data_IF_044539079371
#
_entry.id   IF_044539079371
#
_cell.length_a   1.000
_cell.length_b   1.000
_cell.length_c   1.000
_cell.angle_alpha   90.00
_cell.angle_beta   90.00
_cell.angle_gamma   90.00
#
_symmetry.space_group_name_H-M   'P 1'
#
loop_
_entity.id
_entity.type
_entity.pdbx_description
1 polymer ?
#
# COMPACT_ATOMS: atom_id res chain seq x y z
N UNK A 1 10.32 -11.96 -15.42
CA UNK A 1 9.23 -11.86 -16.45
C UNK A 1 8.20 -12.95 -16.20
N UNK A 2 8.30 -14.09 -16.06
CA UNK A 2 7.37 -15.08 -15.06
C UNK A 2 6.41 -14.64 -13.94
N UNK A 3 7.43 -14.20 -12.77
CA UNK A 3 6.95 -13.46 -11.36
C UNK A 3 5.90 -12.16 -11.39
N UNK A 4 6.30 -11.14 -12.53
CA UNK A 4 5.60 -10.14 -12.72
C UNK A 4 4.18 -10.59 -13.34
N UNK A 5 4.43 -11.52 -14.63
CA UNK A 5 2.90 -11.38 -15.21
C UNK A 5 2.24 -12.43 -14.25
N UNK A 6 2.47 -13.32 -13.18
CA UNK A 6 1.73 -13.79 -12.42
C UNK A 6 1.08 -12.81 -11.05
N UNK A 7 1.98 -11.97 -10.51
CA UNK A 7 1.40 -10.94 -9.77
C UNK A 7 0.21 -9.90 -10.37
N UNK A 8 0.76 -9.69 -11.84
CA UNK A 8 -0.27 -8.68 -12.96
C UNK A 8 -1.71 -9.32 -13.11
N UNK A 9 -1.34 -10.90 -13.65
CA UNK A 9 -2.37 -11.96 -13.40
C UNK A 9 -3.17 -12.15 -12.58
N UNK A 10 -3.07 -12.37 -11.20
CA UNK A 10 -3.74 -11.99 -9.92
C UNK A 10 -4.36 -10.89 -9.64
N UNK A 11 -3.53 -9.51 -9.76
CA UNK A 11 -4.01 -8.38 -9.68
C UNK A 11 -5.60 -8.12 -10.90
N UNK A 12 -5.04 -8.82 -12.29
CA UNK A 12 -5.68 -8.60 -13.19
C UNK A 12 -7.33 -8.99 -13.31
N UNK A 13 -7.46 -9.98 -12.36
CA UNK A 13 -9.09 -10.40 -11.43
C UNK A 13 -9.91 -9.50 -10.86
N UNK A 14 -9.42 -7.99 -10.86
CA UNK A 14 -9.47 -7.08 -10.20
C UNK A 14 -9.53 -5.94 -10.96
N UNK A 15 -8.82 -6.09 -12.44
CA UNK A 15 -8.03 -4.54 -13.16
C UNK A 15 -9.63 -3.85 -13.70
N UNK A 16 -9.92 -2.39 -13.77
CA UNK A 16 -11.36 -1.80 -13.88
C UNK A 16 -10.25 -1.06 -15.90
N UNK A 17 -9.10 -1.88 -15.90
CA UNK A 17 -8.69 -1.13 -17.13
C UNK A 17 -7.60 -0.76 -17.30
N UNK A 18 -7.16 -0.84 -18.88
CA UNK A 18 -5.22 -0.49 -18.70
C UNK A 18 -5.47 1.31 -19.24
N UNK A 19 -4.51 1.68 -18.97
CA UNK A 19 -4.21 3.36 -19.42
C UNK A 19 -3.08 3.53 -20.15
N UNK A 20 -3.25 3.27 -21.55
CA UNK A 20 -2.38 3.44 -22.88
C UNK A 20 -1.89 4.53 -22.87
N UNK A 21 -2.60 5.28 -22.06
CA UNK A 21 -2.10 6.84 -22.75
C UNK A 21 -0.83 7.19 -21.64
N UNK A 22 -1.31 6.79 -20.44
CA UNK A 22 -0.56 7.09 -19.44
C UNK A 22 0.83 6.46 -19.74
N UNK A 23 0.50 5.38 -20.11
CA UNK A 23 1.58 4.29 -20.34
C UNK A 23 2.71 4.29 -21.24
N UNK A 24 2.11 4.93 -22.36
CA UNK A 24 2.72 5.55 -23.38
C UNK A 24 3.55 6.99 -23.43
N UNK A 25 2.99 7.92 -21.84
CA UNK A 25 4.24 8.87 -21.89
C UNK A 25 5.55 8.42 -20.84
N UNK A 26 4.59 7.29 -19.33
CA UNK A 26 5.41 7.16 -18.84
C UNK A 26 6.96 6.36 -19.45
N UNK A 27 6.67 5.64 -20.80
CA UNK A 27 7.56 4.69 -21.10
C UNK A 27 8.66 5.57 -22.44
N UNK A 28 7.86 6.90 -22.53
CA UNK A 28 8.86 8.13 -23.43
C UNK A 28 9.73 8.91 -22.07
N UNK A 29 9.36 8.85 -20.89
CA UNK A 29 9.96 9.58 -19.74
C UNK A 29 11.45 8.60 -19.41
N UNK A 30 10.76 6.96 -19.46
CA UNK A 30 11.73 6.21 -19.13
C UNK A 30 13.03 6.42 -20.11
N UNK A 31 12.67 6.34 -21.52
CA UNK A 31 13.52 6.37 -22.34
C UNK A 31 14.58 7.48 -22.51
N UNK A 32 13.79 8.92 -22.24
CA UNK A 32 14.52 10.19 -22.45
C UNK A 32 15.91 9.78 -21.17
N UNK A 33 15.57 9.05 -20.00
CA UNK A 33 16.84 8.57 -19.07
C UNK A 33 17.53 7.54 -19.12
N UNK A 34 17.68 7.09 -20.88
CA UNK A 34 18.20 5.89 -20.92
C UNK A 34 17.80 4.45 -20.47
N UNK A 35 16.64 4.41 -19.95
CA UNK A 35 15.96 3.42 -19.17
C UNK A 35 14.88 2.94 -19.92
N UNK A 36 15.39 1.19 -20.75
CA UNK A 36 14.71 0.15 -20.95
C UNK A 36 14.10 -0.79 -20.24
N UNK A 37 12.64 -0.29 -20.25
CA UNK A 37 11.84 -0.84 -19.41
C UNK A 37 10.51 -0.96 -19.63
N UNK A 38 9.97 -2.36 -19.45
CA UNK A 38 8.27 -2.94 -19.70
C UNK A 38 7.94 -2.55 -17.94
N UNK A 39 6.76 -1.55 -18.80
CA UNK A 39 5.74 -0.67 -18.14
C UNK A 39 4.12 -1.44 -18.31
N UNK A 40 3.48 -0.96 -17.16
CA UNK A 40 1.83 -1.32 -17.25
C UNK A 40 1.59 -0.35 -16.20
N UNK A 41 0.36 0.34 -17.19
CA UNK A 41 -0.37 1.04 -16.68
C UNK A 41 -1.56 0.91 -16.02
N UNK A 42 -2.59 0.94 -15.09
CA UNK A 42 -3.98 0.24 -15.04
C UNK A 42 -4.28 0.80 -13.60
N UNK A 43 -5.79 0.37 -14.00
CA UNK A 43 -6.40 0.74 -12.61
C UNK A 43 -7.00 -0.39 -12.19
N UNK A 44 -6.87 -0.62 -10.37
CA UNK A 44 -7.53 -1.90 -9.57
C UNK A 44 -8.52 -1.54 -9.63
N UNK A 45 -9.60 -2.73 -8.88
CA UNK A 45 -10.89 -2.35 -8.61
C UNK A 45 -11.38 -1.84 -7.93
N UNK A 46 -10.89 -0.62 -7.49
CA UNK A 46 -10.78 0.66 -6.80
C UNK A 46 -10.87 2.05 -7.47
N UNK A 47 -10.48 1.59 -8.81
CA UNK A 47 -10.38 2.61 -9.92
C UNK A 47 -9.15 3.73 -9.48
N UNK A 48 -8.54 2.99 -8.25
CA UNK A 48 -6.80 3.79 -7.82
C UNK A 48 -5.73 3.19 -9.29
N UNK A 49 -5.00 4.17 -9.45
CA UNK A 49 -4.22 3.41 -10.78
C UNK A 49 -2.60 3.14 -9.93
N UNK A 50 -2.79 2.33 -10.52
CA UNK A 50 -1.21 1.37 -10.40
C UNK A 50 -0.08 1.43 -11.29
N UNK A 51 0.97 1.41 -11.43
CA UNK A 51 2.29 1.73 -12.27
C UNK A 51 3.26 0.61 -11.91
N UNK A 52 3.64 -0.90 -13.30
CA UNK A 52 4.48 -1.11 -12.87
C UNK A 52 5.83 -0.85 -13.77
N UNK A 53 6.86 -1.29 -13.23
CA UNK A 53 8.24 -0.95 -14.24
C UNK A 53 8.91 -1.86 -13.50
N UNK A 54 9.23 -2.88 -15.06
CA UNK A 54 10.66 -4.00 -14.95
C UNK A 54 11.59 -2.96 -15.71
N UNK A 55 12.61 -3.14 -15.57
CA UNK A 55 14.28 -3.09 -16.05
C UNK A 55 15.18 -3.97 -15.47
N UNK A 56 16.29 -4.30 -16.51
CA UNK A 56 17.22 -4.88 -15.95
C UNK A 56 17.99 -3.87 -14.75
N UNK A 57 17.90 -2.64 -14.98
CA UNK A 57 18.60 -1.69 -14.29
C UNK A 57 17.62 -0.28 -13.51
N UNK A 58 17.60 -0.23 -12.35
CA UNK A 58 16.36 0.72 -12.49
C UNK A 58 17.25 2.15 -11.43
N UNK A 59 18.00 1.68 -10.73
CA UNK A 59 19.33 2.56 -9.68
C UNK A 59 19.71 4.00 -10.63
N UNK A 60 19.02 4.40 -12.16
CA UNK A 60 19.49 5.11 -12.62
C UNK A 60 18.55 6.57 -12.46
N UNK A 61 16.65 5.76 -11.98
CA UNK A 61 16.05 6.21 -12.32
C UNK A 61 15.34 6.54 -10.77
N UNK A 62 15.88 5.75 -9.69
CA UNK A 62 15.61 6.13 -8.59
C UNK A 62 16.95 6.31 -7.77
N UNK A 63 18.00 6.84 -7.95
CA UNK A 63 18.55 8.04 -7.99
C UNK A 63 18.88 9.39 -8.43
N UNK A 64 17.59 9.70 -8.74
CA UNK A 64 17.02 11.08 -9.06
C UNK A 64 16.25 11.44 -7.60
N UNK A 65 16.81 12.88 -7.07
CA UNK A 65 15.72 12.99 -5.91
C UNK A 65 14.60 13.30 -6.38
N UNK A 66 14.04 13.72 -7.56
CA UNK A 66 12.65 14.18 -7.97
C UNK A 66 12.09 12.91 -9.00
N UNK A 67 12.43 11.86 -8.74
CA UNK A 67 12.06 10.43 -9.85
C UNK A 67 10.22 10.68 -9.61
N UNK A 68 10.05 10.26 -8.33
CA UNK A 68 8.68 9.76 -8.43
C UNK A 68 7.48 11.21 -8.61
N UNK A 69 7.98 12.47 -8.13
CA UNK A 69 7.67 13.95 -9.73
C UNK A 69 7.29 13.48 -10.29
N UNK A 70 8.61 13.17 -11.34
CA UNK A 70 8.49 13.16 -12.62
C UNK A 70 7.13 12.39 -13.28
N UNK A 71 7.63 10.98 -12.45
CA UNK A 71 6.65 9.79 -13.26
C UNK A 71 5.33 10.16 -12.46
N UNK A 72 4.82 10.54 -11.59
CA UNK A 72 3.52 11.19 -10.87
C UNK A 72 3.06 11.96 -12.41
N UNK A 73 3.75 13.08 -12.67
CA UNK A 73 3.75 14.28 -14.00
C UNK A 73 2.79 13.40 -15.09
N UNK A 74 3.64 12.09 -15.45
CA UNK A 74 3.78 11.56 -16.55
C UNK A 74 2.17 10.91 -16.81
N UNK A 75 1.56 10.37 -15.62
CA UNK A 75 1.00 9.60 -15.37
C UNK A 75 -0.62 10.51 -15.11
N UNK A 76 -0.40 11.82 -14.78
CA UNK A 76 -1.39 12.39 -14.41
C UNK A 76 -1.89 12.63 -12.74
N UNK A 77 -1.08 12.09 -11.89
CA UNK A 77 -2.11 11.56 -10.73
C UNK A 77 -0.30 11.76 -9.69
N UNK A 78 -0.44 11.74 -8.81
CA UNK A 78 0.32 11.50 -7.76
C UNK A 78 1.07 10.32 -7.24
N UNK A 79 1.75 9.89 -7.53
CA UNK A 79 2.37 8.38 -6.96
C UNK A 79 3.41 8.46 -5.76
N UNK A 80 2.74 7.05 -5.52
CA UNK A 80 3.68 6.82 -4.06
C UNK A 80 4.06 5.25 -4.58
N UNK A 81 5.67 4.78 -3.75
CA UNK A 81 6.23 4.07 -2.85
C UNK A 81 5.44 2.79 -1.90
N UNK A 82 4.85 2.34 -2.27
CA UNK A 82 4.67 1.46 -1.00
C UNK A 82 5.52 0.96 0.02
N UNK A 83 6.61 0.70 -0.55
CA UNK A 83 7.46 -0.08 -0.05
C UNK A 83 8.63 0.20 0.02
N UNK A 84 9.55 0.05 1.09
CA UNK A 84 11.34 0.64 0.46
C UNK A 84 11.83 -0.24 -1.00
N UNK A 85 12.28 0.14 -1.76
CA UNK A 85 12.55 -0.81 -2.96
C UNK A 85 14.19 -1.37 -2.43
N UNK A 86 14.33 -2.98 -2.45
CA UNK A 86 15.10 -3.04 -2.35
C UNK A 86 16.65 -3.16 -3.64
N UNK A 87 18.21 -2.88 -3.28
CA UNK A 87 18.96 -2.91 -3.64
C UNK A 87 19.25 -3.84 -4.97
N UNK A 88 19.19 -3.49 -5.89
CA UNK A 88 19.49 -3.90 -7.43
C UNK A 88 18.19 -4.29 -7.50
N UNK A 89 16.51 -4.20 -7.39
CA UNK A 89 15.54 -4.18 -7.36
C UNK A 89 15.78 -4.22 -9.42
N UNK A 90 14.93 -5.60 -10.24
CA UNK A 90 14.48 -5.03 -11.36
C UNK A 90 12.99 -4.40 -11.78
N UNK A 91 12.20 -5.16 -10.54
CA UNK A 91 10.57 -4.89 -11.06
C UNK A 91 10.68 -3.70 -9.49
N UNK A 92 9.59 -3.03 -9.93
CA UNK A 92 8.50 -1.89 -8.96
C UNK A 92 7.14 -1.72 -9.34
N UNK A 93 6.54 -1.21 -7.87
CA UNK A 93 4.99 -1.68 -8.33
C UNK A 93 4.93 -0.22 -7.84
N UNK A 94 4.38 1.08 -8.23
CA UNK A 94 3.60 2.19 -7.61
C UNK A 94 2.29 2.71 -7.48
N UNK A 95 1.70 3.27 -6.49
CA UNK A 95 0.58 3.28 -6.46
C UNK A 95 0.32 4.66 -6.22
N UNK A 96 -0.95 5.43 -7.02
CA UNK A 96 -1.90 6.50 -6.59
C UNK A 96 -1.84 6.38 -5.21
N UNK A 97 -1.06 7.72 -5.22
CA UNK A 97 -0.93 8.48 -3.60
C UNK A 97 -2.49 8.33 -3.15
N UNK A 98 -2.67 8.23 -1.75
CA UNK A 98 -3.75 8.22 -1.18
C UNK A 98 -3.80 10.37 -1.18
N UNK A 99 -4.89 11.02 -0.99
CA UNK A 99 -5.36 12.38 -1.41
C UNK A 99 -5.39 13.08 0.30
N UNK A 100 -5.34 12.02 1.40
CA UNK A 100 -5.26 11.97 2.78
C UNK A 100 -4.09 11.20 3.58
N UNK A 101 -3.25 11.96 4.26
CA UNK A 101 -2.75 11.02 5.95
C UNK A 101 -3.28 11.19 7.10
N UNK A 102 -3.23 9.56 7.63
CA UNK A 102 -3.96 9.71 8.67
C UNK A 102 -2.90 9.51 9.32
N UNK A 103 -3.43 10.18 10.79
CA UNK A 103 -2.10 9.84 12.17
C UNK A 103 -3.38 8.71 13.11
N UNK A 104 -3.02 7.79 13.46
CA UNK A 104 -3.70 7.57 14.62
C UNK A 104 -3.06 7.53 15.84
N UNK A 105 -3.38 8.06 16.99
CA UNK A 105 -2.85 7.80 18.27
C UNK A 105 -3.77 7.33 19.17
N UNK A 106 -3.84 5.89 20.00
CA UNK A 106 -4.31 5.63 21.33
C UNK A 106 -3.44 5.81 22.08
N UNK A 107 -4.98 6.04 23.22
CA UNK A 107 -5.01 6.07 24.42
C UNK A 107 -5.78 5.29 25.33
N UNK A 108 -5.06 4.68 26.53
CA UNK A 108 -5.92 3.38 27.42
C UNK A 108 -6.15 4.25 28.84
N UNK A 109 -7.02 4.31 29.43
CA UNK A 109 -7.47 4.54 30.93
C UNK A 109 -7.76 3.34 31.65
N UNK A 110 -7.10 2.51 32.95
CA UNK A 110 -7.70 1.59 33.16
C UNK A 110 -8.63 1.94 34.20
N UNK A 111 -9.26 1.18 35.01
CA UNK A 111 -10.34 1.24 36.17
C UNK A 111 -9.38 1.60 37.61
N UNK A 112 -9.35 2.12 38.37
CA UNK A 112 -8.50 2.40 39.99
C UNK A 112 -8.75 1.00 40.13
N UNK A 113 -7.54 0.45 40.64
CA UNK A 113 -7.10 -0.90 41.10
C UNK A 113 -7.11 -2.35 39.96
N UNK A 114 -7.30 -1.46 38.81
CA UNK A 114 -6.91 -2.71 37.80
C UNK A 114 -5.85 -2.98 37.19
N UNK A 115 -5.15 -4.12 36.75
CA UNK A 115 -3.46 -3.84 36.41
C UNK A 115 -3.80 -3.68 34.57
N UNK A 116 -4.78 -3.85 34.16
CA UNK A 116 -4.98 -3.96 32.98
C UNK A 116 -6.62 -3.42 32.52
N UNK A 117 -6.35 -3.00 31.08
CA UNK A 117 -7.51 -2.36 30.81
C UNK A 117 -8.53 -3.58 29.77
N UNK A 118 -10.24 -3.74 30.02
CA UNK A 118 -10.76 -4.94 29.25
C UNK A 118 -10.73 -4.71 27.49
N UNK A 119 -10.82 -3.09 27.64
CA UNK A 119 -10.85 -2.47 26.01
C UNK A 119 -9.07 -2.88 25.29
N UNK A 120 -9.87 -2.88 24.30
CA UNK A 120 -8.47 -2.95 23.25
C UNK A 120 -8.78 -1.82 21.72
N UNK A 121 -7.65 -1.77 21.25
CA UNK A 121 -8.12 -0.76 19.96
C UNK A 121 -6.47 -1.32 19.27
N UNK A 122 -7.09 -1.35 17.90
CA UNK A 122 -5.79 -1.85 16.72
C UNK A 122 -6.06 -1.24 15.36
N UNK A 123 -4.80 -0.55 15.01
CA UNK A 123 -5.19 0.01 13.61
C UNK A 123 -4.05 -0.61 12.69
N UNK A 124 -4.73 -0.82 11.22
CA UNK A 124 -3.77 -1.44 10.50
C UNK A 124 -4.50 -1.06 9.12
N UNK A 125 -3.75 -0.67 8.05
CA UNK A 125 -4.30 -0.79 6.73
C UNK A 125 -4.09 -2.29 5.71
N UNK A 126 -5.08 -2.11 5.07
CA UNK A 126 -5.28 -3.57 4.35
C UNK A 126 -3.94 -3.77 2.95
N UNK A 127 -4.19 -4.50 2.43
CA UNK A 127 -3.16 -4.69 0.98
C UNK A 127 -3.56 -3.81 0.08
N UNK A 128 -5.21 -3.31 0.32
CA UNK A 128 -5.88 -2.74 -0.84
C UNK A 128 -5.97 -0.94 -0.42
N UNK A 129 -5.18 -1.09 0.98
CA UNK A 129 -4.94 0.63 1.12
C UNK A 129 -6.38 1.21 2.03
N UNK A 130 -7.19 0.21 2.31
CA UNK A 130 -7.84 0.79 3.40
C UNK A 130 -7.31 0.92 4.91
N UNK A 131 -7.65 2.37 5.63
CA UNK A 131 -6.68 2.33 6.84
C UNK A 131 -8.60 1.73 7.58
N UNK A 132 -8.08 0.60 8.54
CA UNK A 132 -9.00 -0.34 9.50
C UNK A 132 -8.43 0.39 10.71
N UNK A 133 -9.58 0.77 11.58
CA UNK A 133 -9.35 1.59 12.79
C UNK A 133 -10.78 0.33 13.76
N UNK A 134 -9.90 -0.24 14.65
CA UNK A 134 -10.99 -1.57 15.64
C UNK A 134 -10.77 -1.04 16.55
N UNK A 135 -12.02 -0.65 17.51
CA UNK A 135 -12.14 -0.79 18.57
C UNK A 135 -13.24 -1.79 19.58
N UNK A 136 -12.54 -2.80 20.62
CA UNK A 136 -13.49 -3.70 21.78
C UNK A 136 -13.37 -3.21 22.57
N UNK A 137 -14.69 -2.72 22.87
CA UNK A 137 -15.24 -2.83 24.93
C UNK A 137 -15.32 -4.18 25.00
N UNK A 138 -14.66 -4.51 26.18
CA UNK A 138 -14.25 -5.82 26.83
C UNK A 138 -15.37 -6.11 27.59
N UNK A 139 -16.18 -6.98 27.42
CA UNK A 139 -17.45 -7.43 28.78
C UNK A 139 -16.27 -7.47 30.22
N UNK A 140 -16.28 -6.93 31.25
CA UNK A 140 -16.10 -7.07 32.52
C UNK A 140 -14.42 -6.41 32.32
N UNK A 141 -13.53 -6.56 33.50
CA UNK A 141 -12.77 -5.75 33.57
C UNK A 141 -11.09 -6.88 34.31
N UNK A 142 -10.29 -6.82 34.34
CA UNK A 142 -9.16 -7.74 34.58
C UNK A 142 -8.39 -8.06 32.95
N UNK A 143 -7.05 -9.23 33.26
CA UNK A 143 -6.60 -10.12 32.45
C UNK A 143 -7.23 -10.87 31.35
N UNK A 144 -8.82 -11.85 32.57
CA UNK A 144 -9.65 -12.25 31.44
C UNK A 144 -10.29 -11.69 29.85
N UNK A 145 -11.00 -10.44 30.68
CA UNK A 145 -11.79 -9.23 29.32
C UNK A 145 -10.71 -8.72 28.31
N UNK A 146 -9.45 -8.35 29.20
CA UNK A 146 -8.23 -7.98 27.99
C UNK A 146 -7.72 -9.22 26.74
N UNK A 147 -8.04 -10.37 27.43
CA UNK A 147 -7.31 -11.29 26.11
C UNK A 147 -8.46 -11.30 25.24
N UNK A 148 -9.85 -11.25 26.06
CA UNK A 148 -11.52 -12.00 25.13
C UNK A 148 -10.97 -10.79 23.64
N UNK A 149 -10.91 -9.26 24.35
CA UNK A 149 -10.72 -8.13 23.70
C UNK A 149 -9.82 -8.08 22.82
N UNK A 150 -8.62 -8.69 22.71
CA UNK A 150 -7.20 -9.01 22.03
C UNK A 150 -7.59 -10.02 20.83
N UNK A 151 -8.42 -11.25 21.01
CA UNK A 151 -9.15 -12.30 20.55
C UNK A 151 -9.73 -11.92 19.72
N UNK A 152 -11.08 -11.01 19.98
CA UNK A 152 -11.98 -10.30 18.93
C UNK A 152 -11.26 -9.32 18.13
N UNK A 153 -10.49 -8.81 18.01
CA UNK A 153 -9.13 -7.80 17.14
C UNK A 153 -8.85 -8.39 16.33
N UNK A 154 -7.63 -9.44 16.51
CA UNK A 154 -7.32 -10.50 16.22
C UNK A 154 -7.66 -11.17 15.61
N UNK A 155 -9.52 -11.83 15.33
CA UNK A 155 -9.79 -12.61 14.41
C UNK A 155 -10.32 -11.16 13.18
N UNK A 156 -10.61 -10.00 13.63
CA UNK A 156 -11.32 -8.75 12.75
C UNK A 156 -10.51 -8.63 11.92
N UNK A 157 -9.15 -8.71 12.13
CA UNK A 157 -7.75 -8.13 11.63
C UNK A 157 -7.07 -9.22 10.69
N UNK A 158 -7.90 -10.48 10.77
CA UNK A 158 -7.83 -11.30 10.10
C UNK A 158 -9.03 -11.93 8.35
N UNK A 159 -10.03 -11.09 8.81
CA UNK A 159 -10.97 -11.41 7.82
C UNK A 159 -11.14 -10.02 7.31
N UNK A 160 -10.30 -8.86 7.67
CA UNK A 160 -10.07 -7.17 6.88
C UNK A 160 -9.38 -7.51 5.77
#
# INVERSE_FOLDING_TARGET
>A
MAAMLGRIAAELGSVNGADPLADRRLQRSLKSLDIHAETAVYRDGRGRLRVSIESGRLSPLTGLDDWLEKLSADVGVRLCLPNELPDGCSCMTLLQAEPLAVSVGIAALKKRGEKVSGDRGSYFKTDSGVLCVILSDGMGTGSEAAKEGAEIVGILAKFL
#
